data_IF_961183401312
#
_entry.id   IF_961183401312
#
_cell.length_a   1.000
_cell.length_b   1.000
_cell.length_c   1.000
_cell.angle_alpha   90.00
_cell.angle_beta   90.00
_cell.angle_gamma   90.00
#
_symmetry.space_group_name_H-M   'P 1'
#
loop_
_entity.id
_entity.type
_entity.pdbx_description
1 polymer ?
#
# COMPACT_ATOMS: atom_id res chain seq x y z
N UNK A 1 0.72 -10.98 8.00
CA UNK A 1 -0.66 -10.57 8.45
C UNK A 1 -0.43 -9.31 9.34
N UNK A 2 -1.43 -7.99 8.63
CA UNK A 2 -1.69 -6.64 8.99
C UNK A 2 -2.63 -6.55 9.91
N UNK A 3 -2.87 -5.94 10.89
CA UNK A 3 -4.07 -5.64 12.28
C UNK A 3 -3.81 -4.11 12.53
N UNK A 4 -5.41 -3.67 12.25
CA UNK A 4 -5.17 -2.20 12.79
C UNK A 4 -6.66 -2.39 14.11
N UNK A 5 -6.07 -1.97 15.14
CA UNK A 5 -7.35 -2.21 16.36
C UNK A 5 -7.47 -0.56 16.93
N UNK A 6 -8.74 -0.44 16.83
CA UNK A 6 -9.17 1.12 16.59
C UNK A 6 -8.26 2.39 17.10
N UNK A 7 -7.48 2.29 15.97
CA UNK A 7 -6.59 3.69 15.37
C UNK A 7 -6.80 5.28 15.42
N UNK A 8 -6.76 5.66 15.99
CA UNK A 8 -7.64 6.93 16.18
C UNK A 8 -5.86 8.10 16.32
N UNK A 9 -6.36 9.21 15.24
CA UNK A 9 -5.38 10.22 14.82
C UNK A 9 -5.94 12.04 14.64
N UNK A 10 -5.44 12.94 15.17
CA UNK A 10 -5.96 14.07 15.13
C UNK A 10 -4.79 15.05 14.75
N UNK A 11 -4.92 16.23 14.21
CA UNK A 11 -4.28 17.08 13.60
C UNK A 11 -4.95 18.48 13.75
N UNK A 12 -4.67 19.17 15.36
CA UNK A 12 -5.65 20.06 16.26
C UNK A 12 -6.68 19.76 16.20
N UNK A 13 -7.37 20.50 15.70
CA UNK A 13 -9.09 20.16 15.71
C UNK A 13 -9.69 18.72 15.06
N UNK A 14 -8.82 18.40 13.96
CA UNK A 14 -9.48 18.02 12.97
C UNK A 14 -9.01 16.12 13.81
N UNK A 15 -10.48 15.36 13.24
CA UNK A 15 -10.08 13.84 13.87
C UNK A 15 -9.96 12.82 12.35
N UNK A 16 -8.58 12.71 11.94
CA UNK A 16 -8.30 12.75 10.80
C UNK A 16 -8.44 10.41 10.45
N UNK A 17 -8.29 10.17 11.79
CA UNK A 17 -8.64 8.59 12.03
C UNK A 17 -9.47 8.54 13.55
N UNK A 18 -10.60 7.85 13.58
CA UNK A 18 -11.44 8.22 14.61
C UNK A 18 -11.95 6.26 14.63
N UNK A 19 -10.66 5.46 15.85
CA UNK A 19 -11.25 4.00 15.85
C UNK A 19 -11.33 3.12 14.76
N UNK A 20 -10.43 3.59 13.68
CA UNK A 20 -10.15 2.22 12.56
C UNK A 20 -9.79 0.96 13.10
N UNK A 21 -10.74 0.13 13.00
CA UNK A 21 -10.35 -1.23 12.79
C UNK A 21 -10.06 -2.23 11.97
N UNK A 22 -9.21 -3.13 11.52
CA UNK A 22 -9.53 -3.81 10.55
C UNK A 22 -8.01 -4.62 10.29
N UNK A 23 -7.72 -6.16 9.56
CA UNK A 23 -7.51 -7.42 9.19
C UNK A 23 -6.97 -7.08 7.44
N UNK A 24 -5.84 -7.70 7.27
CA UNK A 24 -5.23 -7.83 5.90
C UNK A 24 -4.43 -9.11 6.54
N UNK A 25 -4.95 -9.89 5.31
CA UNK A 25 -4.44 -11.27 5.63
C UNK A 25 -3.63 -12.01 4.42
N UNK A 26 -2.36 -12.61 5.24
CA UNK A 26 -1.34 -13.75 4.36
C UNK A 26 -1.93 -14.02 3.24
N UNK A 27 -1.54 -14.22 1.68
CA UNK A 27 -2.01 -14.48 0.22
C UNK A 27 -3.09 -13.89 -0.33
N UNK A 28 -3.12 -12.61 0.72
CA UNK A 28 -4.42 -11.71 -0.14
C UNK A 28 -4.11 -10.15 -0.67
N UNK A 29 -5.09 -9.61 -1.15
CA UNK A 29 -4.76 -8.06 -1.81
C UNK A 29 -6.29 -7.80 -1.20
N UNK A 30 -5.55 -6.64 -0.06
CA UNK A 30 -6.40 -5.67 0.83
C UNK A 30 -6.62 -4.33 0.03
N UNK A 31 -8.04 -4.32 -0.85
CA UNK A 31 -7.66 -2.57 -0.92
C UNK A 31 -8.49 -1.59 0.31
N UNK A 32 -8.01 -0.58 0.48
CA UNK A 32 -8.01 0.62 1.71
C UNK A 32 -8.66 1.48 0.73
N UNK A 33 -10.26 1.29 0.68
CA UNK A 33 -10.85 2.37 -0.20
C UNK A 33 -11.60 3.36 0.28
N UNK A 34 -11.54 4.76 0.08
CA UNK A 34 -12.01 5.96 -0.04
C UNK A 34 -12.11 7.19 -0.82
N UNK A 35 -12.79 8.42 -0.06
CA UNK A 35 -12.47 9.21 -1.22
C UNK A 35 -10.68 9.95 -0.41
N UNK A 36 -10.74 11.07 -1.58
CA UNK A 36 -9.84 12.13 -0.79
C UNK A 36 -10.09 12.78 0.62
N UNK A 37 -9.23 12.74 1.74
CA UNK A 37 -9.19 12.97 3.34
C UNK A 37 -10.04 11.89 3.93
N UNK A 38 -10.43 11.04 3.55
CA UNK A 38 -11.25 9.65 4.00
C UNK A 38 -10.17 9.43 5.62
N UNK A 39 -9.00 9.68 5.69
CA UNK A 39 -8.14 8.76 6.13
C UNK A 39 -7.36 7.86 6.06
N UNK A 40 -7.07 7.36 4.60
CA UNK A 40 -6.39 6.12 4.73
C UNK A 40 -5.18 6.07 3.89
N UNK A 41 -3.93 7.15 3.81
CA UNK A 41 -2.88 7.99 3.82
C UNK A 41 -2.00 7.45 5.33
N UNK A 42 -3.34 8.63 6.39
CA UNK A 42 -3.09 8.64 7.48
C UNK A 42 -3.03 7.36 8.48
N UNK A 43 -4.16 6.52 7.71
CA UNK A 43 -3.81 5.16 8.14
C UNK A 43 -2.71 4.52 7.70
N UNK A 44 -2.65 4.15 6.92
CA UNK A 44 -1.34 3.36 6.20
C UNK A 44 0.24 4.08 6.64
N UNK A 45 0.20 5.49 6.98
CA UNK A 45 1.08 6.04 7.63
C UNK A 45 1.70 5.58 9.22
N UNK A 46 0.35 5.26 9.80
CA UNK A 46 0.40 4.53 11.13
C UNK A 46 0.85 3.56 11.24
N UNK A 47 0.09 2.62 10.12
CA UNK A 47 0.88 1.12 10.06
C UNK A 47 2.16 0.89 10.20
N UNK A 48 2.65 1.95 9.05
CA UNK A 48 3.89 2.11 8.72
C UNK A 48 5.17 2.89 9.38
N UNK A 49 4.83 3.19 11.02
CA UNK A 49 5.31 3.64 11.52
C UNK A 49 6.03 5.29 11.93
N UNK A 50 5.25 5.97 10.59
CA UNK A 50 6.11 7.35 10.52
C UNK A 50 5.24 8.18 11.06
N UNK A 51 3.74 7.97 11.47
CA UNK A 51 2.57 8.65 12.36
C UNK A 51 2.52 7.62 13.90
N UNK A 52 3.14 8.45 14.48
CA UNK A 52 2.32 7.78 16.46
C UNK A 52 0.93 7.78 16.24
N UNK A 53 -0.27 7.03 16.53
CA UNK A 53 -1.40 6.94 16.35
C UNK A 53 -1.80 7.65 18.14
N UNK A 54 -2.77 8.17 18.16
CA UNK A 54 -3.44 8.77 19.46
C UNK A 54 -3.69 8.15 20.44
N UNK A 55 -4.54 6.58 19.90
CA UNK A 55 -5.08 5.95 20.57
C UNK A 55 -5.15 5.01 19.51
N UNK A 56 -5.52 3.65 20.15
CA UNK A 56 -5.42 2.17 19.36
C UNK A 56 -3.89 1.93 19.00
N UNK A 57 -3.87 0.43 18.36
CA UNK A 57 -2.87 0.00 18.03
C UNK A 57 -2.55 -0.76 16.80
N UNK A 58 -1.50 -0.45 16.00
CA UNK A 58 -1.47 -1.79 14.83
C UNK A 58 -0.22 -2.99 14.73
N UNK A 59 -0.68 -3.85 14.70
CA UNK A 59 0.29 -5.07 14.06
C UNK A 59 0.57 -5.39 12.93
N UNK A 60 2.09 -5.91 12.84
CA UNK A 60 2.50 -6.33 11.33
C UNK A 60 3.04 -7.76 12.29
N UNK A 61 2.88 -8.79 11.29
CA UNK A 61 3.00 -10.34 11.99
C UNK A 61 3.03 -10.50 13.76
N UNK A 62 1.67 -9.79 14.30
CA UNK A 62 1.85 -9.71 15.77
C UNK A 62 2.90 -8.72 16.63
N UNK A 63 3.73 -7.85 15.80
CA UNK A 63 4.62 -7.05 16.45
C UNK A 63 3.94 -5.15 16.46
N UNK A 64 3.43 -4.75 17.75
CA UNK A 64 3.30 -3.64 17.97
C UNK A 64 3.87 -2.50 16.88
N UNK A 65 3.19 -1.87 16.42
CA UNK A 65 3.82 -0.54 15.76
C UNK A 65 4.02 0.62 17.06
N UNK A 66 3.54 0.17 17.91
CA UNK A 66 4.13 1.51 19.25
C UNK A 66 5.05 1.28 19.80
N UNK A 67 4.93 -0.25 20.02
CA UNK A 67 6.48 -0.88 21.23
C UNK A 67 7.33 -1.22 20.21
N UNK A 68 6.98 -2.04 19.16
CA UNK A 68 7.88 -2.69 18.63
C UNK A 68 8.32 -2.12 17.06
N UNK A 69 8.49 -0.53 16.82
CA UNK A 69 8.18 -0.19 15.49
C UNK A 69 9.57 -0.69 14.78
N UNK A 70 11.03 -0.73 15.34
CA UNK A 70 11.64 -1.35 14.54
C UNK A 70 11.69 -2.68 13.81
N UNK A 71 11.05 -3.80 14.46
CA UNK A 71 10.52 -4.90 14.44
C UNK A 71 9.37 -5.09 13.46
N UNK A 72 8.38 -3.95 13.49
CA UNK A 72 7.29 -4.02 12.44
C UNK A 72 7.82 -3.71 11.32
N UNK A 73 8.76 -2.45 11.57
CA UNK A 73 9.34 -2.29 9.69
C UNK A 73 9.91 -3.02 9.02
N UNK A 74 10.73 -3.84 10.04
CA UNK A 74 11.80 -5.12 9.41
C UNK A 74 10.62 -6.03 8.71
N UNK A 75 9.54 -6.21 8.93
CA UNK A 75 8.39 -7.23 8.65
C UNK A 75 7.85 -6.25 7.35
N UNK A 76 8.16 -4.89 6.77
CA UNK A 76 6.83 -4.16 6.33
C UNK A 76 7.66 -3.98 4.81
N UNK A 77 7.61 -3.82 3.51
CA UNK A 77 7.72 -3.36 2.29
C UNK A 77 6.66 -2.48 1.99
N UNK A 78 7.30 -1.09 1.92
CA UNK A 78 6.54 0.09 2.03
C UNK A 78 6.52 0.55 0.58
N UNK A 79 5.95 1.18 -0.14
CA UNK A 79 5.52 2.39 -1.25
C UNK A 79 4.97 3.58 -0.86
N UNK A 80 5.74 4.74 -1.01
CA UNK A 80 4.49 5.43 -0.12
C UNK A 80 4.12 6.35 -0.58
N UNK A 81 2.93 6.81 -0.94
CA UNK A 81 2.55 8.09 -2.47
C UNK A 81 3.77 8.98 -2.07
N UNK A 82 4.11 9.22 -3.47
CA UNK A 82 5.40 10.19 -3.78
C UNK A 82 6.75 9.70 -3.50
N UNK A 83 6.87 8.35 -3.30
CA UNK A 83 8.04 7.84 -3.02
C UNK A 83 9.29 8.12 -3.96
N UNK A 84 10.14 8.82 -4.20
CA UNK A 84 11.07 9.51 -4.76
C UNK A 84 12.29 8.16 -5.23
N UNK A 85 13.02 8.12 -6.01
CA UNK A 85 13.97 7.49 -6.27
C UNK A 85 15.64 8.46 -5.83
N UNK A 86 16.13 8.20 -5.60
CA UNK A 86 17.61 9.09 -5.68
C UNK A 86 17.71 9.12 -6.99
N UNK A 87 18.07 10.35 -7.46
CA UNK A 87 18.09 10.62 -9.50
C UNK A 87 19.86 10.16 -10.10
N UNK A 88 20.64 10.34 -8.34
CA UNK A 88 21.77 10.50 -8.74
C UNK A 88 22.61 8.94 -8.82
N UNK A 89 21.56 8.02 -8.33
CA UNK A 89 21.70 6.84 -8.73
C UNK A 89 21.71 5.75 -9.45
N UNK A 90 21.72 4.65 -9.99
CA UNK A 90 20.84 4.22 -11.36
C UNK A 90 19.69 2.99 -10.52
N UNK A 91 18.81 2.23 -11.17
CA UNK A 91 18.08 1.61 -10.42
C UNK A 91 18.36 0.59 -9.43
N UNK A 92 19.44 -0.48 -10.05
CA UNK A 92 20.47 -1.42 -9.31
C UNK A 92 20.76 -0.79 -7.53
N UNK A 93 21.51 0.29 -7.75
CA UNK A 93 22.19 1.23 -6.81
C UNK A 93 21.16 1.53 -5.79
N UNK A 94 19.97 1.64 -6.49
CA UNK A 94 18.46 2.26 -5.60
C UNK A 94 18.36 1.25 -4.70
N UNK A 95 18.43 -0.39 -5.42
CA UNK A 95 17.65 -1.35 -4.80
C UNK A 95 18.82 -1.59 -3.92
N UNK A 96 20.00 -1.70 -4.33
CA UNK A 96 21.38 -2.25 -3.49
C UNK A 96 21.51 -1.02 -1.76
N UNK A 97 21.28 0.08 -2.44
CA UNK A 97 21.64 0.67 -0.76
C UNK A 97 20.19 0.47 -0.12
N UNK A 98 19.33 0.73 -0.36
CA UNK A 98 18.21 0.28 0.59
C UNK A 98 17.93 -1.46 0.87
N UNK A 99 18.58 -2.56 0.68
CA UNK A 99 19.52 -3.66 1.08
C UNK A 99 20.56 -3.47 2.50
N UNK A 100 21.15 -2.01 2.06
CA UNK A 100 22.32 -1.97 3.26
C UNK A 100 21.56 -1.45 4.13
N UNK A 101 20.63 -0.52 4.04
CA UNK A 101 19.46 0.45 4.99
C UNK A 101 18.97 -1.09 5.86
N UNK A 102 18.71 -1.76 5.55
CA UNK A 102 18.15 -3.19 6.21
C UNK A 102 19.20 -4.05 6.78
N UNK A 103 20.16 -3.66 6.29
CA UNK A 103 21.46 -4.46 7.23
C UNK A 103 21.89 -6.17 5.80
N UNK A 104 21.83 -5.96 4.90
CA UNK A 104 21.84 -7.04 4.23
C UNK A 104 23.61 -6.92 3.85
N UNK A 105 24.64 -7.96 3.59
CA UNK A 105 25.62 -7.70 3.41
C UNK A 105 25.51 -7.30 1.59
N UNK A 106 27.14 -6.97 1.14
CA UNK A 106 27.40 -6.68 -0.36
C UNK A 106 26.75 -7.46 -1.40
N UNK A 107 27.10 -8.95 -0.92
CA UNK A 107 27.01 -9.98 -2.08
C UNK A 107 25.03 -10.53 -1.83
N UNK A 108 24.98 -10.41 -0.56
CA UNK A 108 23.31 -10.49 -0.66
C UNK A 108 22.27 -9.49 -1.58
N UNK A 109 22.71 -8.22 -1.14
CA UNK A 109 21.93 -7.13 -1.74
C UNK A 109 22.32 -7.01 -3.38
N UNK A 110 23.72 -7.16 -3.78
CA UNK A 110 24.14 -7.83 -4.94
C UNK A 110 22.83 -8.66 -5.58
N UNK A 111 22.88 -9.60 -5.17
CA UNK A 111 22.38 -11.26 -5.86
C UNK A 111 20.39 -10.45 -5.67
N UNK A 112 20.74 -9.60 -4.75
CA UNK A 112 18.86 -9.58 -4.58
C UNK A 112 18.45 -8.39 -5.48
N UNK A 113 19.58 -7.69 -5.89
CA UNK A 113 19.06 -6.51 -6.75
C UNK A 113 18.93 -6.99 -8.06
N UNK A 114 19.53 -8.28 -8.75
CA UNK A 114 19.35 -8.68 -9.63
C UNK A 114 18.45 -9.78 -10.07
N UNK A 115 17.81 -10.31 -8.98
CA UNK A 115 16.71 -11.31 -9.13
C UNK A 115 15.41 -10.05 -8.91
N UNK A 116 15.65 -8.99 -8.47
CA UNK A 116 14.44 -7.90 -8.39
C UNK A 116 14.80 -7.22 -9.65
N UNK A 117 15.69 -6.84 -10.35
CA UNK A 117 15.71 -6.18 -11.89
C UNK A 117 15.00 -7.37 -12.72
N UNK A 118 15.18 -8.48 -12.41
CA UNK A 118 14.84 -9.80 -13.32
C UNK A 118 12.90 -9.60 -12.78
N UNK A 119 12.79 -9.76 -11.94
CA UNK A 119 10.95 -10.18 -11.42
C UNK A 119 10.44 -8.80 -12.16
N UNK A 120 10.82 -7.79 -11.90
CA UNK A 120 10.61 -6.52 -12.50
C UNK A 120 10.41 -5.82 -13.69
N UNK A 121 11.37 -6.85 -14.75
CA UNK A 121 11.72 -6.62 -16.05
C UNK A 121 12.42 -5.25 -15.95
N UNK A 122 13.57 -5.09 -15.53
CA UNK A 122 13.87 -3.75 -14.99
C UNK A 122 15.12 -3.56 -16.02
N UNK A 123 15.79 -5.02 -16.75
CA UNK A 123 16.48 -5.10 -17.29
C UNK A 123 17.12 -3.86 -18.50
N UNK A 124 16.29 -3.54 -18.91
CA UNK A 124 16.41 -2.19 -19.99
C UNK A 124 17.06 -0.55 -19.30
N UNK A 125 16.57 -1.01 -17.99
CA UNK A 125 16.92 0.32 -17.68
C UNK A 125 17.62 0.53 -16.03
N UNK A 126 17.98 -1.05 -15.66
CA UNK A 126 18.32 -1.24 -14.38
C UNK A 126 19.77 -0.16 -14.56
N UNK A 127 20.55 -0.27 -15.28
CA UNK A 127 22.11 0.44 -14.71
C UNK A 127 22.03 1.71 -15.51
N UNK A 128 20.73 2.47 -15.71
CA UNK A 128 20.78 4.00 -16.17
C UNK A 128 20.34 4.79 -14.85
N UNK A 129 21.19 5.81 -14.89
CA UNK A 129 20.41 6.98 -14.01
C UNK A 129 19.06 7.14 -13.93
N UNK A 130 18.43 7.34 -12.32
CA UNK A 130 17.13 7.61 -12.28
C UNK A 130 16.29 8.97 -12.64
N UNK A 131 17.53 9.48 -12.95
CA UNK A 131 17.15 11.24 -13.10
C UNK A 131 16.41 11.46 -14.32
N UNK A 132 16.67 10.57 -15.53
CA UNK A 132 15.70 10.10 -16.48
C UNK A 132 14.41 9.62 -16.41
N UNK A 133 13.89 8.39 -15.23
CA UNK A 133 13.31 7.47 -15.46
C UNK A 133 11.46 8.06 -15.66
N UNK A 134 10.33 7.72 -16.57
CA UNK A 134 9.29 7.55 -16.58
C UNK A 134 8.73 6.89 -15.34
N UNK A 135 7.65 7.58 -14.86
CA UNK A 135 6.68 7.21 -13.79
C UNK A 135 7.23 5.79 -13.40
N UNK A 136 6.35 4.97 -14.51
CA UNK A 136 6.39 3.49 -14.51
C UNK A 136 8.02 3.12 -14.18
N UNK A 137 9.30 3.54 -14.76
CA UNK A 137 10.14 2.72 -14.16
C UNK A 137 10.39 3.79 -12.73
N UNK A 138 10.20 4.47 -12.61
CA UNK A 138 10.06 5.04 -11.17
C UNK A 138 10.04 4.34 -10.12
N UNK A 139 8.12 3.77 -10.36
CA UNK A 139 7.60 2.99 -9.81
C UNK A 139 7.97 1.47 -9.77
N UNK A 140 8.48 0.83 -10.66
CA UNK A 140 9.36 -0.46 -10.88
C UNK A 140 10.26 -0.33 -9.60
N UNK A 141 11.39 0.74 -9.55
CA UNK A 141 12.58 0.84 -8.60
C UNK A 141 12.21 1.34 -7.53
N UNK A 142 10.92 1.90 -7.28
CA UNK A 142 10.18 2.30 -5.80
C UNK A 142 9.73 0.44 -5.24
N UNK A 143 9.43 -0.12 -5.93
CA UNK A 143 8.60 -1.49 -5.67
C UNK A 143 9.73 -2.51 -5.46
N UNK A 144 10.93 -2.07 -6.36
CA UNK A 144 12.21 -3.42 -5.47
C UNK A 144 12.68 -2.92 -4.71
N UNK A 145 13.28 -2.03 -4.26
CA UNK A 145 13.07 -1.06 -2.63
C UNK A 145 12.13 -1.77 -1.89
N UNK A 146 10.66 -1.65 -1.65
CA UNK A 146 10.15 -2.23 -1.04
C UNK A 146 10.45 -3.45 -0.49
N UNK A 147 10.78 -4.31 -1.72
CA UNK A 147 11.14 -5.87 -1.79
C UNK A 147 12.60 -6.31 -1.27
N UNK A 148 13.43 -5.37 -1.58
CA UNK A 148 14.73 -5.63 -1.12
C UNK A 148 14.83 -7.00 0.32
N UNK A 149 14.57 -6.12 1.27
CA UNK A 149 14.76 -7.08 2.11
C UNK A 149 13.57 -8.40 2.70
N UNK A 150 13.21 -8.78 1.38
CA UNK A 150 12.16 -10.26 1.47
C UNK A 150 10.99 -9.93 2.46
N UNK A 151 10.32 -8.74 2.55
CA UNK A 151 9.38 -8.27 3.63
C UNK A 151 7.75 -9.19 3.13
N UNK A 152 7.36 -10.16 4.37
CA UNK A 152 5.59 -10.81 3.88
C UNK A 152 4.90 -9.61 3.70
N UNK A 153 4.76 -8.79 4.21
CA UNK A 153 3.44 -7.74 4.21
C UNK A 153 4.20 -6.64 3.43
N UNK A 154 2.98 -5.86 2.46
CA UNK A 154 3.48 -5.12 1.76
C UNK A 154 2.41 -4.34 1.82
N UNK A 155 2.53 -2.72 2.15
CA UNK A 155 2.01 -1.72 2.11
C UNK A 155 1.99 -0.52 0.86
N UNK A 156 1.03 -0.25 0.13
CA UNK A 156 1.04 0.05 -1.18
C UNK A 156 -0.05 1.77 -0.60
N UNK A 157 0.47 2.78 -1.33
CA UNK A 157 -0.47 3.89 -0.79
C UNK A 157 -0.53 4.61 -2.52
N UNK A 158 -1.49 4.82 -3.02
CA UNK A 158 -1.99 4.87 -4.23
C UNK A 158 -1.03 4.75 -5.28
N UNK A 159 -0.85 3.53 -5.44
CA UNK A 159 0.30 2.76 -6.19
C UNK A 159 0.35 3.34 -7.64
N UNK A 160 -0.85 3.17 -8.28
CA UNK A 160 -1.51 3.29 -9.86
C UNK A 160 -1.82 4.67 -9.88
N UNK A 161 -1.46 5.58 -8.81
CA UNK A 161 -1.39 7.07 -9.48
C UNK A 161 -0.47 8.22 -10.43
N UNK A 162 -1.29 8.21 -11.25
CA UNK A 162 -0.49 9.06 -12.79
C UNK A 162 0.21 7.69 -13.63
N UNK A 163 0.03 6.90 -13.08
CA UNK A 163 0.40 5.61 -14.43
C UNK A 163 -0.19 5.78 -15.76
N UNK A 164 0.24 5.21 -16.66
CA UNK A 164 -0.53 4.71 -17.90
C UNK A 164 -1.10 3.36 -17.56
N UNK A 165 -1.70 3.04 -18.52
CA UNK A 165 -2.21 1.88 -18.85
C UNK A 165 -1.53 0.37 -18.81
N UNK A 166 -0.46 0.47 -19.58
CA UNK A 166 0.42 -0.40 -19.56
C UNK A 166 1.23 -0.81 -18.21
N UNK A 167 1.41 0.50 -17.39
CA UNK A 167 1.90 0.21 -16.05
C UNK A 167 1.19 -0.50 -15.07
N UNK A 168 0.19 -0.05 -15.04
CA UNK A 168 -1.06 -0.05 -13.82
C UNK A 168 -1.57 -1.53 -14.70
N UNK A 169 -1.26 -2.21 -15.78
CA UNK A 169 -1.74 -3.63 -16.12
C UNK A 169 -0.01 -5.00 -15.38
N UNK A 170 1.09 -4.12 -15.95
CA UNK A 170 2.01 -4.51 -15.20
C UNK A 170 2.32 -4.67 -13.40
N UNK A 171 1.89 -2.83 -12.74
CA UNK A 171 1.61 -3.76 -11.29
C UNK A 171 0.41 -4.90 -11.14
N UNK A 172 -0.26 -4.46 -12.15
CA UNK A 172 -1.98 -5.80 -10.99
C UNK A 172 -1.21 -7.34 -11.12
N UNK A 173 -0.50 -7.28 -12.23
CA UNK A 173 0.65 -8.65 -12.61
C UNK A 173 1.35 -9.56 -11.67
N UNK A 174 2.23 -7.80 -11.17
CA UNK A 174 3.31 -8.96 -9.63
C UNK A 174 2.47 -8.42 -8.67
N UNK A 175 1.30 -7.51 -8.57
CA UNK A 175 0.77 -7.97 -7.22
C UNK A 175 0.04 -9.53 -7.08
N UNK A 176 -0.40 -9.69 -8.28
CA UNK A 176 -1.37 -11.17 -7.71
C UNK A 176 -0.28 -12.46 -7.98
N UNK A 177 1.17 -11.59 -8.08
CA UNK A 177 2.15 -13.03 -8.29
C UNK A 177 2.75 -12.62 -6.61
N UNK A 178 2.72 -11.51 -6.66
CA UNK A 178 3.36 -11.82 -4.99
C UNK A 178 2.07 -12.11 -3.92
N UNK A 179 0.76 -12.21 -4.42
CA UNK A 179 -0.33 -12.93 -3.12
C UNK A 179 0.02 -14.06 -3.66
N UNK A 180 0.38 -15.01 -4.90
CA UNK A 180 0.19 -16.40 -5.00
C UNK A 180 1.62 -17.04 -4.11
N UNK A 181 2.15 -15.92 -4.06
CA UNK A 181 3.87 -16.35 -3.26
C UNK A 181 3.82 -16.12 -1.73
N UNK A 182 2.27 -15.94 -1.42
CA UNK A 182 2.00 -15.84 0.18
C UNK A 182 2.37 -14.19 0.63
N UNK A 183 2.23 -13.15 0.49
CA UNK A 183 2.49 -12.03 0.71
C UNK A 183 0.96 -11.70 1.32
N UNK A 184 1.26 -10.77 2.45
CA UNK A 184 -0.44 -9.67 2.65
C UNK A 184 0.08 -8.66 2.10
N UNK A 185 -1.12 -7.96 1.09
CA UNK A 185 -0.87 -6.83 0.24
C UNK A 185 -2.22 -6.17 1.06
N UNK A 186 -1.84 -4.93 0.96
CA UNK A 186 -2.47 -3.34 1.53
C UNK A 186 -2.33 -2.23 0.65
N UNK A 187 -3.11 -2.03 -0.25
CA UNK A 187 -3.25 -1.13 -0.91
C UNK A 187 -4.44 -0.08 -0.86
N UNK A 188 -3.78 1.40 -0.86
CA UNK A 188 -5.08 1.92 -0.96
C UNK A 188 -5.02 2.74 -2.21
N UNK A 189 -6.59 2.72 -2.79
CA UNK A 189 -6.88 3.62 -3.43
C UNK A 189 -8.07 4.40 -3.49
N UNK A 190 -8.26 5.32 -4.22
CA UNK A 190 -9.77 5.75 -4.76
C UNK A 190 -10.46 5.69 -6.01
N UNK A 191 -9.90 4.67 -6.60
CA UNK A 191 -10.23 4.32 -7.85
C UNK A 191 -11.08 2.79 -8.20
N UNK A 192 -12.44 3.25 -7.61
CA UNK A 192 -13.28 1.77 -7.38
C UNK A 192 -12.77 0.20 -8.25
N UNK A 193 -12.40 0.98 -9.29
CA UNK A 193 -12.58 -0.20 -10.60
C UNK A 193 -11.11 -0.98 -10.58
N UNK A 194 -9.69 -0.59 -9.96
CA UNK A 194 -9.04 -0.80 -9.31
C UNK A 194 -9.23 -1.78 -8.45
N UNK A 195 -9.58 -1.26 -7.31
CA UNK A 195 -10.35 -2.30 -5.95
C UNK A 195 -11.01 -3.57 -6.93
N UNK A 196 -11.87 -3.48 -7.81
CA UNK A 196 -12.58 -4.45 -8.35
C UNK A 196 -12.11 -5.54 -8.76
N UNK A 197 -10.95 -5.07 -9.40
CA UNK A 197 -10.20 -6.24 -10.56
C UNK A 197 -9.03 -6.83 -9.48
N UNK A 198 -8.76 -6.37 -8.64
CA UNK A 198 -7.18 -7.01 -7.51
C UNK A 198 -7.50 -7.41 -6.58
N UNK A 199 -8.69 -6.96 -5.43
CA UNK A 199 -8.48 -7.10 -4.49
C UNK A 199 -9.95 -8.25 -3.78
N UNK A 200 -8.86 -9.25 -2.94
CA UNK A 200 -9.97 -10.30 -2.31
C UNK A 200 -10.35 -9.45 -1.47
N UNK A 201 -10.26 -8.66 -0.78
CA UNK A 201 -11.06 -8.44 0.24
C UNK A 201 -10.62 -6.79 0.23
N UNK A 202 -11.92 -5.76 0.60
CA UNK A 202 -11.98 -3.91 0.77
C UNK A 202 -12.00 -3.46 2.05
N UNK A 203 -11.78 -2.39 2.61
CA UNK A 203 -11.97 -1.88 3.95
C UNK A 203 -12.34 -0.17 3.33
N UNK A 204 -13.72 0.13 3.57
CA UNK A 204 -14.11 1.19 3.16
C UNK A 204 -14.05 1.70 4.35
N UNK A 205 -12.93 3.02 3.85
CA UNK A 205 -13.10 4.25 5.05
C UNK A 205 -13.51 5.45 4.42
N UNK A 206 -14.58 6.02 5.59
CA UNK A 206 -15.45 7.44 4.68
C UNK A 206 -15.68 8.02 6.61
N UNK A 207 -14.77 9.49 6.15
CA UNK A 207 -15.64 10.35 7.37
C UNK A 207 -14.05 9.92 8.49
N UNK A 208 -12.99 9.06 8.27
CA UNK A 208 -12.36 8.57 9.55
C UNK A 208 -12.47 7.39 9.94
N UNK A 209 -13.63 6.63 9.70
CA UNK A 209 -14.34 5.15 10.11
C UNK A 209 -14.49 4.30 8.64
N UNK A 210 -14.22 2.92 9.61
CA UNK A 210 -14.58 2.30 8.86
C UNK A 210 -15.96 1.72 8.95
N UNK A 211 -16.67 2.03 7.48
CA UNK A 211 -18.30 2.03 6.70
C UNK A 211 -18.51 0.62 6.90
N UNK A 212 -17.26 -0.28 6.04
CA UNK A 212 -17.62 -1.75 5.48
C UNK A 212 -16.26 -2.39 5.58
N UNK A 213 -16.42 -3.32 5.39
CA UNK A 213 -14.96 -4.40 5.46
C UNK A 213 -15.27 -5.43 5.15
N UNK A 214 -14.73 -6.36 4.22
CA UNK A 214 -14.72 -7.34 3.88
C UNK A 214 -14.63 -8.26 2.06
N UNK A 215 -15.10 -9.17 1.94
CA UNK A 215 -15.02 -9.95 0.68
C UNK A 215 -15.62 -8.54 -0.52
N UNK A 216 -15.49 -8.66 -1.93
CA UNK A 216 -16.07 -8.06 -2.50
C UNK A 216 -17.35 -7.96 -3.02
N UNK A 217 -17.54 -9.82 -2.89
CA UNK A 217 -18.80 -10.19 -2.98
C UNK A 217 -19.66 -9.80 -2.32
N UNK A 218 -19.82 -10.01 -0.53
CA UNK A 218 -20.04 -9.62 0.50
C UNK A 218 -20.87 -8.24 0.30
N UNK A 219 -19.68 -7.33 0.56
CA UNK A 219 -20.20 -6.07 0.26
C UNK A 219 -21.22 -5.58 -1.36
N UNK A 220 -20.94 -6.10 -1.72
CA UNK A 220 -21.96 -6.09 -3.17
C UNK A 220 -23.33 -7.21 -2.66
N UNK A 221 -23.52 -7.96 -1.95
CA UNK A 221 -24.33 -8.76 -1.91
C UNK A 221 -25.61 -8.04 -0.92
N UNK A 222 -24.69 -7.09 0.22
CA UNK A 222 -25.05 -6.16 1.47
C UNK A 222 -25.68 -5.22 0.79
N UNK A 223 -25.37 -4.31 -0.10
CA UNK A 223 -25.84 -3.13 -0.77
C UNK A 223 -26.65 -3.33 -1.78
N UNK A 224 -26.82 -5.09 -2.28
CA UNK A 224 -27.77 -5.36 -3.01
C UNK A 224 -27.36 -4.35 -4.89
N UNK A 225 -26.19 -3.96 -4.85
CA UNK A 225 -25.26 -3.42 -6.02
C UNK A 225 -24.78 -4.17 -6.85
N UNK A 226 -24.31 -4.16 -7.74
CA UNK A 226 -23.43 -5.02 -9.24
C UNK A 226 -22.40 -4.33 -8.70
N UNK A 227 -22.44 -2.97 -9.18
CA UNK A 227 -21.43 -2.28 -9.09
C UNK A 227 -20.47 -1.72 -7.89
N UNK A 228 -19.41 -2.08 -7.37
CA UNK A 228 -18.34 -1.41 -6.33
C UNK A 228 -18.78 0.16 -6.08
N UNK A 229 -18.90 0.76 -7.23
CA UNK A 229 -19.28 2.59 -7.30
C UNK A 229 -20.67 2.59 -6.69
N UNK A 230 -21.70 1.79 -6.96
CA UNK A 230 -22.95 1.65 -5.95
C UNK A 230 -23.16 1.67 -4.90
N UNK A 231 -22.28 0.25 -4.52
CA UNK A 231 -22.09 0.03 -3.14
C UNK A 231 -21.51 0.92 -2.07
N UNK A 232 -20.45 1.64 -2.62
CA UNK A 232 -19.53 2.40 -1.88
C UNK A 232 -20.87 3.59 -1.84
N UNK A 233 -21.47 4.64 -2.69
CA UNK A 233 -22.64 5.64 -2.33
C UNK A 233 -23.28 5.27 -1.78
N UNK A 234 -23.87 4.20 -2.13
CA UNK A 234 -25.19 3.81 -0.13
C UNK A 234 -24.22 3.42 0.66
N UNK A 235 -23.05 3.09 0.76
CA UNK A 235 -22.35 3.24 2.35
C UNK A 235 -21.76 4.14 2.57
N UNK A 236 -21.72 5.00 1.81
CA UNK A 236 -21.01 6.39 2.47
C UNK A 236 -22.42 7.99 2.29
N UNK A 237 -23.36 7.40 2.05
CA UNK A 237 -24.09 8.37 2.42
C UNK A 237 -24.80 9.51 1.02
N UNK A 238 -23.91 8.50 -0.02
CA UNK A 238 -24.41 9.73 -1.29
C UNK A 238 -23.75 11.27 -1.50
N UNK A 239 -22.78 11.11 -0.44
CA UNK A 239 -22.13 12.52 -0.44
C UNK A 239 -21.08 12.26 -1.42
N UNK A 240 -21.34 12.93 -2.49
CA UNK A 240 -20.40 13.57 -4.06
C UNK A 240 -19.59 14.33 -3.04
N UNK A 241 -18.32 14.46 -3.81
CA UNK A 241 -17.72 15.97 -3.15
C UNK A 241 -18.44 17.13 -4.25
N UNK A 242 -19.33 17.98 -3.67
CA UNK A 242 -20.07 19.19 -4.82
C UNK A 242 -20.87 19.72 -3.47
N UNK A 243 -21.64 19.53 -2.80
CA UNK A 243 -22.65 19.78 -2.33
C UNK A 243 -22.13 20.93 -0.75
N UNK A 244 -22.05 22.59 -1.12
CA UNK A 244 -21.81 23.18 -0.17
C UNK A 244 -23.07 23.65 0.88
N UNK A 245 -22.54 22.99 2.06
CA UNK A 245 -23.70 23.39 3.29
C UNK A 245 -23.86 25.33 3.43
#
# INVERSE_FOLDING_TARGET
>A
MLEARDLSKSFGAIKAVRGVSFSARDGQITGLLGPNGAGKSTTLRMLYTVLKPDAGDAFIDGRSVRDEPLAARRALGVLSHGAGVYNHLTARENIAYFGELHGMSRSDRAARATELVELLEMQPFADRLAKGFSQGQRLKTALARALVHRPRNLLLDEPTNGLDVMAVRGLRKLLVQLREAGHCILFSSHVMQEVDQLCDEVVVIAGGQVVAAGALADIRARTGNRQLEDAFVSLTGGKSEGDPS
#
